data_IF_455316667169
#
_entry.id   IF_455316667169
#
_cell.length_a   1.000
_cell.length_b   1.000
_cell.length_c   1.000
_cell.angle_alpha   90.00
_cell.angle_beta   90.00
_cell.angle_gamma   90.00
#
_symmetry.space_group_name_H-M   'P 1'
#
loop_
_entity.id
_entity.type
_entity.pdbx_description
1 polymer ?
#
# COMPACT_ATOMS: atom_id res chain seq x y z
N UNK A 1 14.69 2.50 -14.05
CA UNK A 1 14.55 2.10 -12.58
C UNK A 1 13.78 1.45 -11.71
N UNK A 2 13.57 0.85 -10.65
CA UNK A 2 12.68 -0.27 -10.30
C UNK A 2 11.78 0.76 -9.48
N UNK A 3 10.57 0.70 -9.81
CA UNK A 3 9.73 0.95 -8.66
C UNK A 3 9.80 0.63 -7.19
N UNK A 4 10.43 -0.16 -6.90
CA UNK A 4 10.72 -0.79 -5.49
C UNK A 4 12.17 -1.47 -5.21
N UNK A 5 12.82 -0.66 -5.23
CA UNK A 5 14.28 -0.82 -5.07
C UNK A 5 14.94 -1.62 -4.05
N UNK A 6 13.91 -1.39 -2.99
CA UNK A 6 14.55 -1.97 -1.40
C UNK A 6 13.22 -2.23 -0.48
N UNK A 7 13.20 -2.85 0.10
CA UNK A 7 12.03 -2.84 1.56
C UNK A 7 12.59 -2.65 2.63
N UNK A 8 14.05 -1.80 2.58
CA UNK A 8 14.43 -1.31 3.69
C UNK A 8 14.23 0.07 3.80
N UNK A 9 13.62 0.71 4.92
CA UNK A 9 13.55 1.92 5.06
C UNK A 9 13.99 2.66 6.61
N UNK A 10 14.51 4.10 6.55
CA UNK A 10 15.04 4.31 8.08
C UNK A 10 14.17 4.28 8.87
N UNK A 11 13.01 4.48 9.01
CA UNK A 11 11.66 4.94 10.07
C UNK A 11 10.41 4.19 10.46
N UNK A 12 9.87 3.47 11.19
CA UNK A 12 8.33 3.08 11.27
C UNK A 12 7.55 3.36 10.07
N UNK A 13 7.66 4.93 10.23
CA UNK A 13 6.41 5.71 9.94
C UNK A 13 7.08 5.49 7.81
N UNK A 14 8.66 5.65 7.33
CA UNK A 14 8.51 5.15 6.14
C UNK A 14 8.35 4.13 5.80
N UNK A 15 8.33 2.89 6.67
CA UNK A 15 7.69 1.69 6.45
C UNK A 15 6.18 1.52 5.81
N UNK A 16 5.61 2.40 6.81
CA UNK A 16 4.29 2.49 6.59
C UNK A 16 3.79 3.05 5.09
N UNK A 17 4.52 4.32 4.70
CA UNK A 17 4.52 4.84 3.66
C UNK A 17 4.62 3.71 2.56
N UNK A 18 5.75 3.07 2.73
CA UNK A 18 6.29 1.97 1.62
C UNK A 18 4.60 0.96 1.59
N UNK A 19 4.17 0.70 2.73
CA UNK A 19 3.41 -0.44 3.09
C UNK A 19 2.25 0.10 1.88
N UNK A 20 1.83 1.37 2.01
CA UNK A 20 0.93 2.11 1.37
C UNK A 20 1.14 2.13 0.10
N UNK A 21 2.10 2.24 -0.42
CA UNK A 21 2.84 2.72 -1.63
C UNK A 21 2.41 1.01 -2.37
N UNK A 22 2.99 0.04 -1.60
CA UNK A 22 2.95 -1.24 -2.17
C UNK A 22 1.12 -1.44 -2.61
N UNK A 23 0.24 -1.54 -1.83
CA UNK A 23 -0.91 -2.01 -1.74
C UNK A 23 -1.55 -0.59 -3.02
N UNK A 24 -1.02 0.17 -2.76
CA UNK A 24 -1.82 1.14 -4.29
C UNK A 24 -1.32 1.04 -5.68
N UNK A 25 -0.38 -0.11 -5.76
CA UNK A 25 0.89 -0.60 -6.90
C UNK A 25 0.15 -1.58 -7.05
N UNK A 26 -0.52 -2.79 -6.81
CA UNK A 26 -0.65 -3.71 -6.85
C UNK A 26 -2.77 -3.45 -7.42
N UNK A 27 -2.90 -2.50 -7.25
CA UNK A 27 -4.55 -1.93 -8.05
C UNK A 27 -4.27 -1.31 -9.47
N UNK A 28 -3.21 -0.54 -9.14
CA UNK A 28 -2.67 -0.01 -10.61
C UNK A 28 -1.87 -1.12 -11.37
N UNK A 29 -1.30 -1.80 -11.23
CA UNK A 29 -0.95 -3.07 -11.96
C UNK A 29 -1.78 -4.08 -12.59
N UNK A 30 -2.98 -4.56 -12.16
CA UNK A 30 -4.08 -5.13 -12.21
C UNK A 30 -5.19 -4.23 -13.11
N UNK A 31 -5.11 -2.91 -12.71
CA UNK A 31 -6.53 -1.79 -13.39
C UNK A 31 -5.33 -0.88 -14.17
N UNK A 32 -4.68 -1.35 -15.38
CA UNK A 32 -3.60 0.07 -15.79
C UNK A 32 -4.21 1.17 -16.21
N UNK A 33 -5.18 1.53 -16.56
CA UNK A 33 -6.17 2.65 -16.99
C UNK A 33 -6.54 3.43 -15.62
N UNK A 34 -6.10 4.45 -15.43
CA UNK A 34 -6.40 5.77 -14.62
C UNK A 34 -7.60 6.33 -14.63
N UNK A 35 -8.35 6.40 -15.82
CA UNK A 35 -9.82 6.56 -15.86
C UNK A 35 -10.49 5.57 -15.54
N UNK A 36 -10.44 4.30 -15.26
CA UNK A 36 -11.00 3.76 -14.81
C UNK A 36 -11.30 4.02 -12.99
N UNK A 37 -9.61 3.71 -12.56
CA UNK A 37 -9.09 4.01 -11.27
C UNK A 37 -9.92 5.08 -10.66
N UNK A 38 -10.07 6.46 -11.52
CA UNK A 38 -10.29 7.70 -11.09
C UNK A 38 -12.44 7.11 -10.73
N UNK A 39 -13.09 6.89 -11.31
CA UNK A 39 -13.81 6.36 -11.69
C UNK A 39 -14.39 5.51 -10.22
N UNK A 40 -13.83 4.26 -10.21
CA UNK A 40 -13.69 3.20 -8.84
C UNK A 40 -13.66 3.52 -7.94
N UNK A 41 -12.81 5.15 -7.83
CA UNK A 41 -12.41 5.69 -6.08
C UNK A 41 -13.52 6.48 -5.46
N UNK A 42 -14.55 6.35 -5.72
CA UNK A 42 -16.14 7.10 -5.28
C UNK A 42 -16.60 6.04 -4.87
N UNK A 43 -16.47 5.03 -4.85
CA UNK A 43 -16.79 3.91 -4.63
C UNK A 43 -16.67 3.17 -3.33
N UNK A 44 -15.36 3.70 -3.04
CA UNK A 44 -14.38 2.71 -1.82
C UNK A 44 -14.19 3.54 -1.22
N UNK A 45 -14.17 5.16 -1.52
CA UNK A 45 -13.41 6.24 -0.34
C UNK A 45 -14.42 6.76 0.92
N UNK A 46 -15.89 6.53 0.42
CA UNK A 46 -16.71 6.79 1.15
C UNK A 46 -17.49 5.33 1.93
N UNK A 47 -16.85 4.35 1.68
CA UNK A 47 -17.86 2.90 1.90
C UNK A 47 -17.00 2.54 3.06
N UNK A 48 -17.40 2.45 4.73
CA UNK A 48 -16.58 1.61 5.54
C UNK A 48 -16.31 0.39 5.71
N UNK A 49 -16.64 -0.46 5.01
CA UNK A 49 -16.02 -1.97 4.54
C UNK A 49 -14.66 -1.93 3.71
N UNK A 50 -15.33 -1.31 2.78
CA UNK A 50 -13.88 -0.83 1.70
C UNK A 50 -12.52 0.15 2.06
N UNK A 51 -12.85 0.81 3.22
CA UNK A 51 -12.05 1.54 4.09
C UNK A 51 -11.29 0.62 4.96
N UNK A 52 -11.58 -0.25 5.78
CA UNK A 52 -11.29 -1.38 6.56
C UNK A 52 -10.52 -2.19 5.48
N UNK A 53 -10.82 -2.89 4.67
CA UNK A 53 -10.31 -3.77 3.89
C UNK A 53 -8.83 -3.01 3.32
N UNK A 54 -9.25 -1.91 3.14
CA UNK A 54 -7.77 -1.34 2.21
C UNK A 54 -6.76 -1.27 3.24
N UNK A 55 -7.52 -0.78 5.06
CA UNK A 55 -6.02 -0.60 5.91
C UNK A 55 -5.89 -2.06 6.27
N UNK A 56 -6.69 -2.93 6.39
CA UNK A 56 -6.35 -4.67 6.09
C UNK A 56 -5.11 -5.29 5.27
N UNK A 57 -5.18 -4.72 3.83
CA UNK A 57 -4.30 -4.85 3.19
C UNK A 57 -2.91 -4.25 3.46
N UNK A 58 -3.02 -3.11 4.08
CA UNK A 58 -2.00 -2.36 4.23
C UNK A 58 -0.88 -2.68 5.50
N UNK A 59 -1.93 -3.41 6.30
CA UNK A 59 -1.11 -3.77 7.69
C UNK A 59 -0.66 -5.14 7.14
N UNK A 60 -1.06 -6.01 6.06
CA UNK A 60 -0.77 -6.98 5.77
C UNK A 60 0.69 -6.75 5.23
N UNK A 61 1.08 -5.34 4.05
CA UNK A 61 2.45 -5.25 3.54
C UNK A 61 3.05 -4.71 4.40
N UNK A 62 2.79 -4.38 5.45
CA UNK A 62 3.42 -3.30 6.80
C UNK A 62 3.95 -4.24 8.02
N UNK A 63 3.36 -5.50 7.83
CA UNK A 63 4.05 -6.46 8.68
C UNK A 63 4.94 -7.57 7.83
N UNK A 64 4.69 -7.29 6.66
CA UNK A 64 6.19 -7.98 5.76
C UNK A 64 7.80 -6.61 5.52
N UNK A 65 7.07 -5.67 5.60
CA UNK A 65 8.36 -4.33 5.41
C UNK A 65 8.65 -4.48 7.23
N UNK A 66 7.90 -4.53 8.27
CA UNK A 66 8.66 -4.18 9.28
C UNK A 66 9.67 -5.32 9.98
N UNK A 67 8.76 -6.50 8.96
CA UNK A 67 10.34 -7.86 9.32
C UNK A 67 11.52 -7.76 8.41
N UNK A 68 11.39 -7.17 7.49
CA UNK A 68 12.72 -7.05 6.46
C UNK A 68 13.36 -5.80 7.14
N UNK A 69 12.71 -5.01 7.66
CA UNK A 69 13.64 -3.82 8.81
C UNK A 69 13.92 -4.14 10.33
N UNK A 70 13.66 -5.66 10.79
CA UNK A 70 14.36 -5.95 11.62
C UNK A 70 13.16 -5.33 13.04
N UNK A 71 12.19 -4.67 13.08
CA UNK A 71 11.20 -3.97 13.40
C UNK A 71 11.64 -2.40 13.99
N UNK A 72 13.10 -2.15 13.01
CA UNK A 72 13.89 -1.08 13.49
C UNK A 72 14.36 -0.72 15.14
N UNK A 73 14.27 -1.96 15.39
CA UNK A 73 15.37 -2.35 16.89
C UNK A 73 16.87 -2.60 16.97
#
# INVERSE_FOLDING_TARGET
MSWLPSLITDTPEDGFELALKLSRMAVKKTQPDDAVRTRLRADYENNADSLTMASHVVATNFQTVARANKYWT
#
